data_IF_660566243484
#
_entry.id   IF_660566243484
#
_cell.length_a   1.000
_cell.length_b   1.000
_cell.length_c   1.000
_cell.angle_alpha   90.00
_cell.angle_beta   90.00
_cell.angle_gamma   90.00
#
_symmetry.space_group_name_H-M   'P 1'
#
loop_
_entity.id
_entity.type
_entity.pdbx_description
1 polymer ?
#
# COMPACT_ATOMS: atom_id res chain seq x y z
N UNK A 1 16.58 14.61 -1.99
CA UNK A 1 15.62 14.46 -2.94
C UNK A 1 14.56 13.46 -2.88
N UNK A 2 13.38 13.31 -2.07
CA UNK A 2 12.73 14.28 -1.34
C UNK A 2 11.45 13.86 -0.42
N UNK A 3 11.83 13.63 1.48
CA UNK A 3 10.95 13.21 2.15
C UNK A 3 9.48 13.71 1.78
N UNK A 4 8.66 12.90 1.07
CA UNK A 4 7.30 13.03 1.55
C UNK A 4 6.98 12.52 2.98
N UNK A 5 7.05 13.66 4.01
CA UNK A 5 6.22 13.27 4.83
C UNK A 5 5.22 13.29 4.92
N UNK A 6 4.69 11.78 5.23
CA UNK A 6 2.74 11.77 4.78
C UNK A 6 1.93 12.75 5.27
N UNK A 7 1.14 12.87 4.09
CA UNK A 7 -0.11 13.01 4.18
C UNK A 7 -1.29 12.65 4.84
N UNK A 8 -0.71 11.51 5.65
CA UNK A 8 -1.77 11.13 5.96
C UNK A 8 -2.69 11.71 7.65
N UNK A 9 -3.78 12.03 7.90
CA UNK A 9 -3.88 13.14 9.02
C UNK A 9 -3.65 12.17 10.32
N UNK A 10 -3.32 12.79 11.34
CA UNK A 10 -3.49 12.11 12.71
C UNK A 10 -4.15 11.28 12.89
N UNK A 11 -5.24 11.29 12.94
CA UNK A 11 -6.17 10.69 13.32
C UNK A 11 -6.62 9.36 12.42
N UNK A 12 -6.42 9.49 11.10
CA UNK A 12 -6.17 7.79 10.36
C UNK A 12 -5.26 7.49 11.18
N UNK A 13 -3.97 8.10 11.18
CA UNK A 13 -2.81 7.50 11.82
C UNK A 13 -2.85 6.49 12.72
N UNK A 14 -3.30 7.05 13.49
CA UNK A 14 -4.04 6.66 15.22
C UNK A 14 -4.69 4.90 14.67
N UNK A 15 -6.25 5.33 13.75
CA UNK A 15 -7.43 4.55 13.30
C UNK A 15 -6.37 3.35 13.10
N UNK A 16 -5.79 3.23 12.15
CA UNK A 16 -4.92 2.43 11.42
C UNK A 16 -3.89 1.58 12.50
N UNK A 17 -3.17 2.22 12.78
CA UNK A 17 -2.63 1.78 14.39
C UNK A 17 -3.47 0.96 15.63
N UNK A 18 -4.26 1.39 15.63
CA UNK A 18 -5.17 0.58 16.94
C UNK A 18 -5.43 -0.66 16.03
N UNK A 19 -6.08 -0.79 14.59
CA UNK A 19 -7.04 -1.99 13.34
C UNK A 19 -5.81 -2.40 12.98
N UNK A 20 -4.73 -1.93 12.53
CA UNK A 20 -3.30 -3.06 12.57
C UNK A 20 -2.44 -3.76 13.02
N UNK A 21 -2.79 -3.04 14.38
CA UNK A 21 -1.27 -3.15 15.66
C UNK A 21 -0.03 -2.82 15.15
N UNK A 22 -0.01 -2.11 14.03
CA UNK A 22 1.43 -1.70 13.63
C UNK A 22 2.11 -0.36 14.26
N UNK A 23 2.88 0.12 14.63
CA UNK A 23 3.70 0.74 15.28
C UNK A 23 3.20 2.37 13.58
N UNK A 24 2.82 3.73 14.25
CA UNK A 24 2.79 4.31 13.56
C UNK A 24 3.99 5.09 12.22
N UNK A 25 5.63 4.89 13.13
CA UNK A 25 6.62 4.63 11.73
C UNK A 25 6.54 3.58 11.32
N UNK A 26 5.90 2.50 11.46
CA UNK A 26 5.88 1.63 10.64
C UNK A 26 4.21 1.68 9.42
N UNK A 27 3.16 2.27 9.56
CA UNK A 27 2.07 2.36 8.98
C UNK A 27 2.95 4.14 7.36
N UNK A 28 3.63 4.65 8.56
CA UNK A 28 4.45 5.42 7.37
C UNK A 28 5.18 4.91 6.39
N UNK A 29 6.30 3.73 6.99
CA UNK A 29 6.75 3.37 5.75
C UNK A 29 5.85 2.87 4.84
N UNK A 30 4.92 2.08 5.37
CA UNK A 30 4.07 1.14 4.77
C UNK A 30 3.59 1.92 3.66
N UNK A 31 2.75 3.61 3.81
CA UNK A 31 2.22 4.12 3.29
C UNK A 31 3.35 4.50 1.88
N UNK A 32 4.35 5.13 2.78
CA UNK A 32 5.45 5.51 1.44
C UNK A 32 5.77 4.42 0.53
N UNK A 33 5.71 3.12 0.72
CA UNK A 33 5.84 2.12 -0.16
C UNK A 33 4.60 2.06 -0.91
N UNK A 34 3.62 1.85 -0.32
CA UNK A 34 2.48 2.46 -1.25
C UNK A 34 2.57 3.29 -2.42
N UNK A 35 2.89 4.44 -1.78
CA UNK A 35 2.70 5.27 -3.17
C UNK A 35 3.66 5.11 -4.23
N UNK A 36 5.31 4.62 -3.64
CA UNK A 36 5.80 4.24 -4.65
C UNK A 36 5.92 3.49 -5.42
N UNK A 37 4.65 2.25 -4.98
CA UNK A 37 4.59 1.40 -6.12
C UNK A 37 3.23 1.43 -7.19
N UNK A 38 2.19 2.30 -6.21
CA UNK A 38 1.07 2.87 -6.97
C UNK A 38 1.13 3.51 -8.11
N UNK A 39 0.89 3.59 -9.57
CA UNK A 39 1.14 3.59 -10.59
C UNK A 39 -0.40 4.58 -11.23
N UNK A 40 -1.52 3.72 -10.48
CA UNK A 40 -2.87 4.53 -10.86
C UNK A 40 -3.27 5.60 -9.38
N UNK A 41 -3.74 7.03 -10.17
CA UNK A 41 -4.00 7.78 -9.81
C UNK A 41 -5.65 8.23 -10.00
N UNK A 42 -6.84 8.08 -9.57
CA UNK A 42 -8.01 8.29 -10.06
C UNK A 42 -8.02 9.83 -10.31
N UNK A 43 -7.77 10.50 -11.34
CA UNK A 43 -8.40 11.67 -11.84
C UNK A 43 -9.30 12.80 -11.11
N UNK A 44 -10.41 12.15 -10.50
CA UNK A 44 -11.72 12.86 -10.09
C UNK A 44 -11.64 12.87 -8.36
N UNK A 45 -10.74 11.65 -7.71
CA UNK A 45 -11.21 11.59 -6.05
C UNK A 45 -9.09 12.15 -5.85
N UNK A 46 -8.38 12.31 -6.55
CA UNK A 46 -6.93 12.28 -6.56
C UNK A 46 -6.06 11.49 -5.51
N UNK A 47 -6.60 9.99 -5.35
CA UNK A 47 -6.59 8.89 -4.80
C UNK A 47 -5.66 8.12 -5.96
N UNK A 48 -4.21 7.22 -4.75
CA UNK A 48 -3.88 6.28 -5.42
C UNK A 48 -4.16 5.37 -5.36
N UNK A 49 -4.28 3.94 -5.92
CA UNK A 49 -4.50 2.70 -5.86
C UNK A 49 -3.77 1.68 -6.42
N UNK A 50 -3.55 0.92 -5.91
CA UNK A 50 -2.69 -0.25 -6.07
C UNK A 50 -3.89 -1.79 -6.89
N UNK A 51 -3.26 -2.15 -8.33
CA UNK A 51 -3.67 -2.99 -8.72
C UNK A 51 -2.80 -4.40 -8.82
N UNK A 52 -3.22 -5.44 -9.20
CA UNK A 52 -2.42 -6.51 -9.34
C UNK A 52 -1.56 -6.38 -9.98
N UNK A 53 -1.25 -5.58 -11.07
CA UNK A 53 0.21 -5.49 -11.61
C UNK A 53 1.04 -4.29 -11.28
N UNK A 54 0.66 -4.08 -10.04
CA UNK A 54 1.66 -3.24 -9.38
C UNK A 54 2.15 -4.31 -8.18
N UNK A 55 2.01 -5.04 -7.51
CA UNK A 55 2.24 -6.40 -7.10
C UNK A 55 3.05 -6.85 -7.56
N UNK A 56 2.61 -7.36 -9.02
CA UNK A 56 3.53 -8.11 -9.72
C UNK A 56 4.88 -7.71 -9.72
N UNK A 57 4.91 -5.85 -9.91
CA UNK A 57 6.53 -5.44 -10.41
C UNK A 57 6.99 -5.90 -8.90
N UNK A 58 6.80 -6.45 -7.73
CA UNK A 58 7.60 -6.40 -6.67
C UNK A 58 8.54 -7.57 -6.67
N UNK A 59 9.66 -7.64 -6.63
CA UNK A 59 10.49 -8.53 -7.12
C UNK A 59 10.70 -9.84 -6.23
N UNK A 60 10.50 -9.69 -4.67
CA UNK A 60 10.03 -10.30 -3.79
C UNK A 60 8.88 -11.27 -3.62
N UNK A 61 7.91 -10.71 -4.29
CA UNK A 61 6.74 -11.26 -4.78
C UNK A 61 7.23 -12.13 -5.84
N UNK A 62 7.35 -11.86 -6.96
CA UNK A 62 7.99 -12.60 -8.13
C UNK A 62 8.64 -14.10 -7.83
N UNK A 63 9.86 -14.01 -6.71
CA UNK A 63 10.60 -14.99 -6.22
C UNK A 63 9.93 -16.40 -5.29
N UNK A 64 8.79 -15.72 -4.73
CA UNK A 64 8.20 -16.59 -3.72
C UNK A 64 7.00 -17.32 -4.43
N UNK A 65 7.49 -18.38 -4.22
CA UNK A 65 6.39 -19.67 -5.15
C UNK A 65 4.71 -19.44 -4.58
N UNK A 66 4.54 -18.34 -2.94
CA UNK A 66 3.05 -18.18 -2.87
C UNK A 66 3.06 -16.73 -3.75
N UNK A 67 3.64 -15.89 -4.13
CA UNK A 67 3.55 -14.76 -5.02
C UNK A 67 2.33 -14.51 -5.59
N UNK A 68 1.31 -15.40 -6.48
CA UNK A 68 0.58 -15.04 -7.06
C UNK A 68 -1.11 -15.40 -5.94
N UNK A 69 -0.81 -16.14 -5.52
CA UNK A 69 -1.81 -16.28 -4.58
C UNK A 69 -2.15 -15.23 -3.36
N UNK A 70 -0.88 -14.93 -2.62
CA UNK A 70 -0.44 -13.72 -1.74
C UNK A 70 -1.11 -12.64 -2.59
N UNK A 71 -1.00 -12.22 -3.78
CA UNK A 71 -1.41 -11.08 -4.94
C UNK A 71 -3.22 -11.03 -4.93
N UNK A 72 -3.24 -12.81 -5.12
CA UNK A 72 -4.67 -12.57 -5.33
C UNK A 72 -5.60 -12.39 -4.23
N UNK A 73 -5.11 -13.30 -2.60
CA UNK A 73 -5.56 -12.83 -1.89
C UNK A 73 -5.85 -11.38 -0.72
N UNK A 74 -4.64 -10.79 -1.46
CA UNK A 74 -5.27 -8.91 -1.09
C UNK A 74 -6.17 -8.63 -1.80
N UNK A 75 -6.47 -8.70 -3.39
CA UNK A 75 -7.55 -8.48 -4.02
C UNK A 75 -8.83 -9.13 -3.68
N UNK A 76 -8.82 -10.11 -3.10
CA UNK A 76 -9.67 -11.08 -3.17
C UNK A 76 -11.28 -10.84 -2.93
N UNK A 77 -11.50 -9.50 -2.24
CA UNK A 77 -12.55 -8.64 -2.00
C UNK A 77 -12.83 -7.64 -2.38
N UNK A 78 -12.15 -7.15 -3.81
CA UNK A 78 -12.03 -5.80 -5.17
C UNK A 78 -13.05 -6.03 -5.84
N UNK A 79 -14.20 -7.16 -5.65
CA UNK A 79 -15.14 -8.08 -6.76
C UNK A 79 -16.44 -7.91 -6.41
#
# INVERSE_FOLDING_TARGET
>A
MGQTTSQIPEHELEHLSIESGLSRGGILKLYSRFISLATHRDKTTNEYFLTKGDFQSIAELKQNPLGDRIIDAFFADAE
#
